data_IF_535026109292
#
_entry.id   IF_535026109292
#
_cell.length_a   1.000
_cell.length_b   1.000
_cell.length_c   1.000
_cell.angle_alpha   90.00
_cell.angle_beta   90.00
_cell.angle_gamma   90.00
#
_symmetry.space_group_name_H-M   'P 1'
#
loop_
_entity.id
_entity.type
_entity.pdbx_description
1 polymer ?
#
# COMPACT_ATOMS: atom_id res chain seq x y z
N UNK A 1 10.92 15.49 14.11
CA UNK A 1 9.36 15.96 13.47
C UNK A 1 9.51 15.30 11.57
N UNK A 2 9.19 14.70 11.31
CA UNK A 2 8.77 14.60 9.78
C UNK A 2 8.69 15.68 9.03
N UNK A 3 9.81 15.91 8.22
CA UNK A 3 9.42 16.70 6.81
C UNK A 3 8.17 16.70 5.93
N UNK A 4 7.94 17.71 5.62
CA UNK A 4 6.86 17.86 4.29
C UNK A 4 7.61 16.50 3.37
N UNK A 5 9.10 17.39 3.01
CA UNK A 5 9.10 16.35 1.85
C UNK A 5 9.52 14.73 1.85
N UNK A 6 9.57 14.33 3.49
CA UNK A 6 9.54 12.89 3.93
C UNK A 6 8.39 12.34 3.57
N UNK A 7 7.05 13.19 4.05
CA UNK A 7 5.94 12.31 3.83
C UNK A 7 5.52 12.33 2.71
N UNK A 8 5.48 13.68 1.64
CA UNK A 8 5.30 13.41 0.24
C UNK A 8 6.18 12.41 -0.65
N UNK A 9 7.05 11.81 -0.54
CA UNK A 9 7.91 10.91 -0.64
C UNK A 9 7.30 9.42 -0.56
N UNK A 10 7.02 9.49 0.79
CA UNK A 10 6.07 7.94 1.10
C UNK A 10 4.84 8.04 0.73
N UNK A 11 4.50 9.05 0.66
CA UNK A 11 2.84 8.97 0.13
C UNK A 11 3.06 8.55 -1.50
N UNK A 12 4.31 8.88 -2.24
CA UNK A 12 4.16 8.65 -3.48
C UNK A 12 4.62 7.25 -3.29
N UNK A 13 5.76 6.98 -2.91
CA UNK A 13 6.17 5.36 -2.56
C UNK A 13 4.40 4.25 -2.43
N UNK A 14 3.82 4.73 -1.80
CA UNK A 14 2.92 4.18 -1.17
C UNK A 14 1.87 4.08 -2.35
N UNK A 15 1.57 5.46 -3.19
CA UNK A 15 0.72 5.18 -4.51
C UNK A 15 1.27 4.42 -5.67
N UNK A 16 2.62 3.81 -5.92
CA UNK A 16 3.17 3.34 -6.91
C UNK A 16 2.94 1.89 -6.38
N UNK A 17 3.15 1.78 -5.21
CA UNK A 17 2.83 0.64 -4.77
C UNK A 17 1.33 0.20 -5.06
N UNK A 18 0.47 0.96 -4.70
CA UNK A 18 -1.02 0.69 -4.98
C UNK A 18 -1.13 0.61 -6.38
N UNK A 19 -0.95 1.08 -7.00
CA UNK A 19 -0.54 1.13 -8.53
C UNK A 19 0.04 -0.58 -8.99
N UNK A 20 0.78 -0.51 -8.86
CA UNK A 20 1.48 -2.04 -9.69
C UNK A 20 0.88 -3.10 -8.40
N UNK A 21 0.50 -3.07 -7.30
CA UNK A 21 -0.74 -4.19 -6.86
C UNK A 21 -1.57 -4.02 -7.96
N UNK A 22 -2.59 -2.95 -8.21
CA UNK A 22 -3.40 -3.13 -9.36
C UNK A 22 -3.46 -3.83 -10.34
N UNK A 23 -2.13 -3.40 -10.90
CA UNK A 23 -1.98 -4.46 -11.76
C UNK A 23 -1.64 -5.44 -12.00
N UNK A 24 -0.85 -6.14 -11.04
CA UNK A 24 -0.79 -7.48 -10.78
C UNK A 24 -2.08 -8.65 -10.10
N UNK A 25 -3.11 -7.21 -9.56
CA UNK A 25 -4.14 -8.07 -8.92
C UNK A 25 -5.20 -8.29 -10.21
N UNK A 26 -5.27 -7.33 -11.30
CA UNK A 26 -5.99 -7.46 -12.59
C UNK A 26 -5.15 -8.90 -13.46
N UNK A 27 -4.21 -9.17 -13.49
CA UNK A 27 -3.60 -9.84 -14.34
C UNK A 27 -3.73 -11.30 -13.65
N UNK A 28 -3.56 -11.14 -12.52
CA UNK A 28 -4.21 -12.47 -11.43
C UNK A 28 -5.74 -13.04 -11.96
N UNK A 29 -6.29 -11.98 -11.61
CA UNK A 29 -7.63 -12.17 -11.73
C UNK A 29 -7.97 -12.68 -13.05
N UNK A 30 -7.69 -12.37 -14.02
CA UNK A 30 -7.78 -12.46 -15.77
C UNK A 30 -7.36 -13.77 -15.99
N UNK A 31 -6.22 -13.90 -15.62
CA UNK A 31 -5.48 -15.38 -15.61
C UNK A 31 -5.51 -16.53 -14.61
N UNK A 32 -6.47 -16.19 -13.96
CA UNK A 32 -6.38 -17.64 -12.85
C UNK A 32 -5.23 -17.62 -12.32
N UNK A 33 -4.08 -16.76 -12.06
CA UNK A 33 -2.87 -17.08 -11.25
C UNK A 33 -2.58 -16.50 -10.30
N UNK A 34 -3.48 -16.80 -9.15
CA UNK A 34 -3.68 -15.93 -7.68
C UNK A 34 -2.28 -16.43 -6.75
N UNK A 35 -1.31 -17.31 -7.47
CA UNK A 35 -0.51 -17.54 -6.51
C UNK A 35 0.79 -17.67 -7.45
N UNK A 36 0.57 -16.32 -8.26
CA UNK A 36 2.14 -15.90 -8.34
C UNK A 36 2.65 -15.30 -7.67
N UNK A 37 4.17 -15.28 -7.83
CA UNK A 37 5.34 -14.73 -7.10
C UNK A 37 5.19 -13.36 -7.56
N UNK A 38 4.58 -12.66 -8.24
CA UNK A 38 4.40 -11.15 -8.61
C UNK A 38 3.28 -10.93 -8.06
N UNK A 39 2.09 -11.94 -7.62
CA UNK A 39 0.76 -11.29 -7.14
C UNK A 39 1.59 -11.04 -5.01
N UNK A 40 2.17 -12.30 -4.81
CA UNK A 40 2.76 -12.21 -3.56
C UNK A 40 3.65 -11.18 -3.72
N UNK A 41 4.60 -11.04 -4.42
CA UNK A 41 5.29 -9.69 -3.96
C UNK A 41 4.71 -8.34 -4.27
N UNK A 42 4.09 -8.16 -4.51
CA UNK A 42 3.12 -6.88 -4.81
C UNK A 42 2.63 -6.85 -3.20
N UNK A 43 1.81 -7.77 -2.62
CA UNK A 43 0.72 -7.68 -1.39
C UNK A 43 1.90 -7.75 -0.46
N UNK A 44 3.26 -8.38 -0.44
CA UNK A 44 4.18 -7.58 0.71
C UNK A 44 4.92 -6.76 0.29
N UNK A 45 4.54 -5.99 -0.60
CA UNK A 45 5.12 -4.21 -1.42
C UNK A 45 3.79 -3.14 -0.18
N UNK A 46 2.79 -3.70 -0.29
CA UNK A 46 1.29 -2.63 0.23
C UNK A 46 1.78 -3.58 1.85
N UNK A 47 1.94 -3.98 1.99
CA UNK A 47 2.35 -4.89 3.90
C UNK A 47 3.30 -3.41 4.08
N UNK A 48 4.26 -3.82 3.59
CA UNK A 48 5.48 -2.88 3.68
C UNK A 48 5.65 -1.50 3.55
N UNK A 49 4.94 -0.94 2.35
CA UNK A 49 4.52 0.63 2.87
C UNK A 49 3.34 0.71 3.77
N UNK A 50 2.49 0.10 4.35
CA UNK A 50 1.44 0.13 5.29
C UNK A 50 2.11 0.56 6.85
N UNK A 51 3.66 -0.17 6.74
CA UNK A 51 3.70 -0.60 7.83
C UNK A 51 5.02 0.94 8.31
N UNK A 52 5.51 1.15 6.93
CA UNK A 52 6.18 2.72 7.02
C UNK A 52 6.06 3.47 7.40
N UNK A 53 4.69 3.39 6.54
CA UNK A 53 3.51 4.89 6.97
C UNK A 53 3.49 4.61 8.82
N UNK A 54 2.87 3.63 9.23
CA UNK A 54 2.65 3.45 10.61
C UNK A 54 3.81 4.25 11.22
N UNK A 55 4.81 3.83 11.06
CA UNK A 55 6.04 4.74 11.78
C UNK A 55 6.05 6.04 11.53
N UNK A 56 6.20 6.46 10.14
CA UNK A 56 6.32 7.70 9.76
C UNK A 56 5.36 9.08 10.72
N UNK A 57 4.53 8.17 10.66
CA UNK A 57 3.11 8.72 11.65
C UNK A 57 3.28 8.96 12.82
N UNK A 58 4.66 8.20 13.69
CA UNK A 58 4.45 8.52 15.02
C UNK A 58 5.50 9.88 15.17
N UNK A 59 5.82 10.54 13.86
CA UNK A 59 7.00 11.81 14.25
C UNK A 59 5.94 13.14 13.21
N UNK A 60 5.17 12.49 13.33
CA UNK A 60 4.51 13.57 12.19
C UNK A 60 3.14 14.65 13.32
N UNK A 61 2.39 15.57 12.71
CA UNK A 61 1.86 16.64 13.40
C UNK A 61 0.46 16.16 12.70
N UNK A 62 -0.33 16.35 13.30
CA UNK A 62 -1.63 16.29 13.09
C UNK A 62 -2.69 15.92 11.59
N UNK A 63 -1.89 17.15 10.98
CA UNK A 63 -2.21 17.09 10.10
C UNK A 63 -1.66 16.08 8.59
N UNK A 64 -0.51 15.38 8.87
CA UNK A 64 0.29 15.00 8.19
C UNK A 64 0.13 13.76 8.67
N UNK A 65 -0.72 13.23 10.16
CA UNK A 65 -1.16 11.89 10.50
C UNK A 65 -2.56 11.67 9.75
N UNK A 66 -3.49 13.05 9.53
CA UNK A 66 -4.35 12.56 8.58
C UNK A 66 -3.72 12.25 7.31
N UNK A 67 -3.31 12.91 6.37
CA UNK A 67 -2.93 12.42 5.25
C UNK A 67 -2.38 11.20 5.00
N UNK A 68 -1.73 10.47 5.80
CA UNK A 68 -1.50 9.19 6.09
C UNK A 68 -1.96 7.96 6.87
N UNK A 69 -3.15 8.57 7.39
CA UNK A 69 -4.49 7.69 7.44
C UNK A 69 -5.05 7.39 6.42
N UNK A 70 -5.34 8.12 6.00
CA UNK A 70 -6.11 7.82 4.22
C UNK A 70 -5.52 7.50 3.59
N UNK A 71 -4.02 7.50 3.29
CA UNK A 71 -3.43 6.40 2.71
C UNK A 71 -3.16 5.12 2.86
N UNK A 72 -3.68 4.71 4.69
CA UNK A 72 -3.62 3.61 4.75
C UNK A 72 -4.81 2.73 5.10
N UNK A 73 -5.56 3.03 4.84
CA UNK A 73 -6.86 3.22 4.47
C UNK A 73 -6.96 2.69 3.15
N UNK A 74 -6.36 3.25 2.59
CA UNK A 74 -6.59 2.78 1.00
C UNK A 74 -5.73 1.58 1.05
N UNK A 75 -4.31 1.72 1.26
CA UNK A 75 -3.41 0.42 1.43
C UNK A 75 -4.23 -1.15 1.88
N UNK A 76 -4.81 -0.64 2.90
CA UNK A 76 -5.50 -1.81 4.01
C UNK A 76 -6.78 -2.29 3.02
N UNK A 77 -7.44 -1.33 1.95
CA UNK A 77 -8.41 -1.50 1.32
C UNK A 77 -8.11 -2.86 0.18
N UNK A 78 -6.77 -2.14 -0.38
CA UNK A 78 -6.87 -3.15 -1.75
C UNK A 78 -5.89 -4.42 -1.20
N UNK A 79 -5.61 -4.96 -0.19
CA UNK A 79 -4.78 -5.77 0.71
C UNK A 79 -5.63 -6.66 0.97
N UNK A 80 -7.61 -6.15 1.53
CA UNK A 80 -8.31 -6.85 1.66
C UNK A 80 -9.46 -7.24 0.61
N UNK A 81 -9.06 -6.69 -0.37
CA UNK A 81 -9.69 -7.16 -2.07
C UNK A 81 -9.12 -8.84 -2.42
N UNK A 82 -7.45 -8.05 -2.38
CA UNK A 82 -6.60 -9.02 -2.89
C UNK A 82 -6.61 -10.90 -1.85
N UNK A 83 -6.73 -10.59 -0.87
CA UNK A 83 -6.73 -11.22 0.15
C UNK A 83 -8.06 -12.41 -0.17
N UNK A 84 -9.20 -11.51 -0.21
CA UNK A 84 -10.32 -12.25 -0.27
C UNK A 84 -10.86 -12.71 -2.01
N UNK A 85 -10.16 -12.34 -2.62
CA UNK A 85 -10.07 -13.04 -3.98
C UNK A 85 -9.30 -14.17 -4.24
N UNK A 86 -8.17 -14.67 -3.34
CA UNK A 86 -7.51 -15.20 -3.31
C UNK A 86 -8.22 -16.34 -2.77
N UNK A 87 -9.41 -16.45 -2.17
CA UNK A 87 -10.21 -17.54 -1.46
C UNK A 87 -11.28 -17.80 -2.91
#
# INVERSE_FOLDING_TARGET
LATRQSVEEHLQQCEDAIRIAQEQYKKASMQEHLHDGQYTASMQMLEGAYNDIAKLALSCNGQQREQLHRMRLQLQQLQNEMILHDH
#
